data_IF_588873337462
#
_entry.id   IF_588873337462
#
_cell.length_a   1.000
_cell.length_b   1.000
_cell.length_c   1.000
_cell.angle_alpha   90.00
_cell.angle_beta   90.00
_cell.angle_gamma   90.00
#
_symmetry.space_group_name_H-M   'P 1'
#
loop_
_entity.id
_entity.type
_entity.pdbx_description
1 polymer ?
#
# COMPACT_ATOMS: atom_id res chain seq x y z
N UNK A 1 58.38 -34.27 7.59
CA UNK A 1 59.65 -33.69 7.89
C UNK A 1 60.14 -33.60 6.74
N UNK A 2 60.80 -31.94 6.51
CA UNK A 2 61.68 -31.79 4.98
C UNK A 2 61.62 -30.36 4.99
N UNK A 3 62.22 -29.47 5.39
CA UNK A 3 62.94 -28.14 5.77
C UNK A 3 63.35 -28.40 4.37
N UNK A 4 63.62 -27.02 3.87
CA UNK A 4 64.87 -26.36 3.03
C UNK A 4 64.19 -24.87 2.37
N UNK A 5 63.98 -23.51 3.10
CA UNK A 5 65.38 -22.71 3.14
C UNK A 5 65.04 -22.40 1.40
N UNK A 6 64.72 -20.76 1.56
CA UNK A 6 65.60 -19.73 1.90
C UNK A 6 66.41 -18.87 1.07
N UNK A 7 66.01 -17.39 0.44
CA UNK A 7 66.95 -16.59 0.09
C UNK A 7 67.17 -16.66 -1.38
N UNK A 8 66.66 -15.23 -2.21
CA UNK A 8 67.18 -13.81 -2.28
C UNK A 8 66.42 -13.34 -3.30
N UNK A 9 66.34 -11.86 -2.77
CA UNK A 9 66.60 -10.44 -2.98
C UNK A 9 67.19 -10.40 -4.57
N UNK A 10 66.39 -9.40 -5.36
CA UNK A 10 67.26 -8.26 -6.17
C UNK A 10 66.34 -7.94 -7.09
N UNK A 11 65.66 -6.78 -7.18
CA UNK A 11 65.66 -5.09 -7.15
C UNK A 11 65.98 -4.58 -9.04
N UNK A 12 65.70 -3.45 -8.67
CA UNK A 12 66.01 -2.48 -9.82
C UNK A 12 64.39 -2.15 -10.54
N UNK A 13 64.08 -1.24 -10.86
CA UNK A 13 63.63 0.47 -11.04
C UNK A 13 62.46 0.58 -11.84
N UNK A 14 61.61 1.62 -11.70
CA UNK A 14 61.13 2.90 -12.43
C UNK A 14 60.87 3.01 -13.86
N UNK A 15 59.57 3.77 -13.48
CA UNK A 15 58.97 4.78 -14.23
C UNK A 15 57.81 4.98 -13.64
N UNK A 16 57.22 6.22 -12.77
CA UNK A 16 57.59 7.95 -12.85
C UNK A 16 56.13 8.27 -13.89
N UNK A 17 55.14 8.49 -13.59
CA UNK A 17 54.48 9.44 -14.38
C UNK A 17 53.64 10.01 -13.15
N UNK A 18 53.75 10.89 -12.33
CA UNK A 18 53.08 12.10 -11.54
C UNK A 18 51.79 12.52 -12.82
N UNK A 19 50.36 12.33 -12.27
CA UNK A 19 49.76 13.86 -12.72
C UNK A 19 49.10 14.30 -11.73
N UNK A 20 48.84 15.80 -11.52
CA UNK A 20 48.50 16.31 -10.83
C UNK A 20 46.79 16.65 -10.57
N UNK A 21 46.86 16.77 -9.11
CA UNK A 21 45.34 17.19 -9.44
C UNK A 21 45.29 18.77 -9.91
N UNK A 22 44.19 19.09 -9.87
CA UNK A 22 43.60 20.55 -10.50
C UNK A 22 43.05 20.98 -9.29
N UNK A 23 43.98 22.08 -8.85
CA UNK A 23 42.51 23.30 -7.49
C UNK A 23 41.53 23.77 -8.04
N UNK A 24 40.80 23.94 -6.90
CA UNK A 24 39.75 24.67 -7.43
C UNK A 24 40.09 25.91 -7.77
N UNK A 25 39.04 26.46 -8.73
CA UNK A 25 39.31 27.93 -9.39
C UNK A 25 37.82 28.60 -9.59
N UNK A 26 37.02 29.30 -9.11
CA UNK A 26 36.21 30.21 -9.24
C UNK A 26 35.71 30.15 -10.97
N UNK A 27 34.49 29.86 -11.24
CA UNK A 27 33.50 30.32 -12.87
C UNK A 27 32.29 29.68 -12.35
N UNK A 28 31.50 30.50 -11.79
CA UNK A 28 30.07 30.30 -11.62
C UNK A 28 29.08 31.07 -12.28
N UNK A 29 29.58 32.28 -13.33
CA UNK A 29 29.05 33.37 -13.91
C UNK A 29 29.10 33.40 -15.92
N UNK A 30 29.04 32.07 -16.65
CA UNK A 30 29.65 32.78 -18.02
C UNK A 30 29.22 31.80 -18.96
N UNK A 31 27.62 30.37 -18.35
CA UNK A 31 26.95 30.09 -19.61
C UNK A 31 25.70 30.11 -19.38
N UNK A 32 25.15 31.81 -19.58
CA UNK A 32 23.49 32.26 -19.41
C UNK A 32 23.67 33.05 -20.61
N UNK A 33 24.14 32.71 -22.09
CA UNK A 33 24.10 33.76 -23.02
C UNK A 33 23.36 33.14 -24.07
N UNK A 34 23.28 32.00 -24.73
CA UNK A 34 22.86 31.29 -25.98
C UNK A 34 22.12 30.21 -26.23
N UNK A 35 20.69 30.63 -25.77
CA UNK A 35 19.73 29.84 -26.09
C UNK A 35 17.90 30.30 -25.80
N UNK A 36 18.16 31.87 -26.96
CA UNK A 36 17.62 32.75 -27.19
C UNK A 36 16.93 32.46 -28.35
N UNK A 37 17.13 31.66 -28.93
CA UNK A 37 16.69 31.66 -30.70
C UNK A 37 15.88 30.47 -31.03
N UNK A 38 14.97 29.90 -30.20
CA UNK A 38 14.29 28.83 -30.80
C UNK A 38 12.89 29.24 -31.16
N UNK A 39 11.51 28.83 -31.64
CA UNK A 39 10.81 29.13 -32.22
C UNK A 39 9.60 29.21 -31.64
N UNK A 40 9.03 30.29 -30.99
CA UNK A 40 7.94 30.71 -29.96
C UNK A 40 6.69 29.27 -30.86
N UNK A 41 6.60 28.00 -30.41
CA UNK A 41 5.47 27.24 -30.39
C UNK A 41 4.05 28.52 -29.95
N UNK A 42 3.54 28.76 -30.51
CA UNK A 42 1.80 29.19 -30.14
C UNK A 42 1.42 28.31 -29.06
N UNK A 43 1.20 28.29 -27.94
CA UNK A 43 0.35 27.61 -26.73
C UNK A 43 -1.26 28.27 -27.11
N UNK A 44 -1.57 27.55 -27.39
CA UNK A 44 -3.09 27.51 -27.92
C UNK A 44 -3.74 28.13 -26.30
N UNK A 45 -4.78 28.58 -26.38
CA UNK A 45 -5.40 29.03 -25.04
C UNK A 45 -5.75 27.96 -24.29
N UNK A 46 -5.81 27.91 -23.19
CA UNK A 46 -6.34 26.89 -22.05
C UNK A 46 -7.86 26.87 -22.24
N UNK A 47 -8.44 25.59 -22.58
CA UNK A 47 -9.85 26.01 -22.59
C UNK A 47 -10.23 25.93 -20.87
N UNK A 48 -11.33 27.52 -20.99
CA UNK A 48 -11.27 28.07 -19.56
C UNK A 48 -11.88 27.29 -18.46
N UNK A 49 -12.64 26.40 -19.33
CA UNK A 49 -13.54 25.27 -17.95
C UNK A 49 -12.55 24.72 -17.57
N UNK A 50 -11.95 23.72 -18.29
CA UNK A 50 -10.68 22.78 -18.16
C UNK A 50 -9.43 23.37 -17.00
N UNK A 51 -9.27 24.96 -16.95
CA UNK A 51 -8.58 25.70 -16.20
C UNK A 51 -9.22 25.68 -14.48
N UNK A 52 -10.71 26.11 -14.87
CA UNK A 52 -11.22 26.25 -13.62
C UNK A 52 -11.70 24.43 -12.58
N UNK A 53 -11.52 23.53 -13.61
CA UNK A 53 -11.83 22.18 -13.15
C UNK A 53 -10.23 21.88 -12.58
N UNK A 54 -9.51 22.37 -12.81
CA UNK A 54 -7.98 21.91 -12.71
C UNK A 54 -7.28 22.82 -11.64
N UNK A 55 -8.18 24.04 -11.16
CA UNK A 55 -8.13 25.12 -9.99
C UNK A 55 -8.94 24.63 -8.53
N UNK A 56 -9.62 23.81 -9.40
CA UNK A 56 -10.70 23.18 -7.96
C UNK A 56 -10.28 21.81 -7.34
N UNK A 57 -9.88 20.70 -8.65
CA UNK A 57 -9.19 20.18 -8.39
C UNK A 57 -7.96 20.12 -7.55
N UNK A 58 -6.99 21.29 -7.36
CA UNK A 58 -5.97 21.87 -6.96
C UNK A 58 -6.40 21.94 -5.43
N UNK A 59 -7.58 22.85 -5.34
CA UNK A 59 -7.78 23.35 -3.79
C UNK A 59 -8.59 22.08 -3.07
N UNK A 60 -8.83 21.65 -3.93
CA UNK A 60 -9.66 20.32 -2.90
C UNK A 60 -8.52 19.66 -2.76
N UNK A 61 -7.64 19.16 -3.42
CA UNK A 61 -6.23 18.30 -2.77
C UNK A 61 -4.99 19.25 -2.03
N UNK A 62 -5.24 20.16 -2.12
CA UNK A 62 -4.69 20.51 -1.42
C UNK A 62 -5.29 20.79 0.52
N UNK A 63 -6.66 21.02 0.11
CA UNK A 63 -7.89 20.68 1.61
C UNK A 63 -7.17 19.37 2.15
N UNK A 64 -7.39 18.86 1.20
CA UNK A 64 -7.53 17.11 1.61
C UNK A 64 -5.77 16.83 2.38
N UNK A 65 -4.74 17.49 1.48
CA UNK A 65 -3.48 17.14 2.16
C UNK A 65 -3.41 18.34 3.70
N UNK A 66 -4.15 19.01 3.86
CA UNK A 66 -3.59 20.11 4.74
C UNK A 66 -4.97 19.61 5.94
N UNK A 67 -6.03 18.48 5.61
CA UNK A 67 -6.33 17.68 6.42
C UNK A 67 -5.17 16.42 7.14
N UNK A 68 -5.12 15.81 6.18
CA UNK A 68 -3.79 14.91 5.95
C UNK A 68 -2.79 14.98 7.26
N UNK A 69 -2.65 16.43 7.21
CA UNK A 69 -1.03 16.89 7.49
C UNK A 69 -1.41 16.95 9.11
N UNK A 70 -2.57 17.86 9.42
CA UNK A 70 -3.71 17.91 10.52
C UNK A 70 -3.86 16.78 11.57
N UNK A 71 -4.30 16.04 10.46
CA UNK A 71 -4.30 14.46 11.31
C UNK A 71 -2.98 13.98 11.90
N UNK A 72 -1.82 13.91 11.01
CA UNK A 72 -0.41 13.61 11.40
C UNK A 72 -0.09 14.13 12.65
N UNK A 73 -0.27 15.50 12.21
CA UNK A 73 -0.16 16.25 14.08
C UNK A 73 -0.61 15.77 15.13
N UNK A 74 -1.96 15.35 14.50
CA UNK A 74 -3.01 14.82 16.08
C UNK A 74 -2.61 13.74 16.52
N UNK A 75 -2.25 12.75 15.48
CA UNK A 75 -1.66 10.87 16.00
C UNK A 75 -1.08 11.07 16.92
N UNK A 76 0.11 11.60 17.16
CA UNK A 76 0.98 11.26 17.82
C UNK A 76 0.24 11.58 19.85
N UNK A 77 0.02 12.83 19.38
CA UNK A 77 -1.23 13.01 20.72
C UNK A 77 -2.08 12.71 20.99
N UNK A 78 -2.78 12.22 19.97
CA UNK A 78 -3.73 11.01 20.02
C UNK A 78 -3.14 9.58 20.59
N UNK A 79 -2.34 9.34 20.46
CA UNK A 79 -1.09 7.59 20.94
C UNK A 79 -0.50 8.85 22.14
N UNK A 80 -0.24 9.32 22.83
CA UNK A 80 -0.14 9.76 24.09
C UNK A 80 -1.41 9.91 24.63
N UNK A 81 -2.60 10.62 24.62
CA UNK A 81 -3.70 10.59 25.04
C UNK A 81 -3.55 8.51 25.35
N UNK A 82 -4.16 8.15 24.73
CA UNK A 82 -3.95 6.31 24.53
C UNK A 82 -2.80 5.92 25.56
N UNK A 83 -1.74 6.31 26.45
CA UNK A 83 -0.91 5.84 26.62
C UNK A 83 -1.24 4.27 27.19
N UNK A 84 -2.18 4.82 28.64
CA UNK A 84 -2.53 3.22 29.34
C UNK A 84 -3.73 3.04 28.87
N UNK A 85 -4.32 3.28 28.04
CA UNK A 85 -5.54 2.63 27.49
C UNK A 85 -5.45 2.11 25.77
N UNK A 86 -5.93 0.70 25.96
CA UNK A 86 -5.45 -0.20 24.93
C UNK A 86 -6.77 0.03 23.96
N UNK A 87 -7.75 0.53 24.20
CA UNK A 87 -8.90 1.07 23.33
C UNK A 87 -10.21 2.87 24.18
N UNK A 88 -10.17 3.17 22.95
CA UNK A 88 -11.04 4.31 23.60
C UNK A 88 -12.40 4.79 22.99
N UNK A 89 -13.59 4.59 23.30
CA UNK A 89 -15.01 5.02 22.38
C UNK A 89 -14.95 6.36 23.01
N UNK A 90 -15.32 7.15 21.69
CA UNK A 90 -15.82 8.70 21.37
C UNK A 90 -17.23 8.54 20.49
N UNK A 91 -18.11 8.74 20.93
CA UNK A 91 -19.48 9.14 20.48
C UNK A 91 -19.50 7.43 19.35
N UNK A 92 -19.93 7.60 18.25
CA UNK A 92 -20.11 6.84 17.19
C UNK A 92 -18.56 5.87 16.56
N UNK A 93 -17.35 6.23 17.53
CA UNK A 93 -15.98 5.89 16.82
C UNK A 93 -15.28 5.00 17.98
N UNK A 94 -14.61 3.79 17.93
CA UNK A 94 -14.02 3.49 18.26
C UNK A 94 -12.41 3.58 18.05
N UNK A 95 -11.10 4.00 19.12
CA UNK A 95 -9.95 3.77 18.76
C UNK A 95 -9.50 2.64 19.81
N UNK A 96 -8.17 2.20 18.62
CA UNK A 96 -7.45 1.09 18.91
C UNK A 96 -6.03 1.59 18.86
N UNK A 97 -5.38 1.34 19.80
CA UNK A 97 -3.95 1.85 19.65
C UNK A 97 -3.20 0.52 19.39
N UNK A 98 -2.61 0.44 18.42
CA UNK A 98 -1.62 -0.46 18.01
C UNK A 98 -0.04 -0.20 17.24
N UNK A 99 0.44 -1.18 17.53
CA UNK A 99 2.03 -1.11 17.03
C UNK A 99 2.49 -1.60 16.09
N UNK A 100 2.64 -0.74 14.52
CA UNK A 100 3.37 -2.00 13.62
C UNK A 100 4.64 -1.47 13.35
N UNK A 101 5.60 -2.71 13.67
CA UNK A 101 6.82 -2.69 13.47
C UNK A 101 7.29 -3.63 11.80
N UNK A 102 8.02 -2.81 10.97
CA UNK A 102 8.66 -3.76 10.34
C UNK A 102 9.89 -3.61 9.91
N UNK A 103 10.20 -4.87 9.52
CA UNK A 103 11.99 -4.90 9.28
C UNK A 103 12.17 -5.90 8.27
N UNK A 104 13.01 -5.41 7.45
CA UNK A 104 13.87 -5.52 6.48
C UNK A 104 15.00 -6.52 6.42
N UNK A 105 14.66 -7.85 6.05
CA UNK A 105 15.61 -9.17 6.48
C UNK A 105 16.40 -9.45 5.42
N UNK A 106 17.32 -10.24 5.72
CA UNK A 106 18.69 -10.42 5.23
C UNK A 106 17.91 -11.93 4.16
N UNK A 107 17.96 -12.34 2.90
CA UNK A 107 17.58 -13.51 1.87
C UNK A 107 17.61 -14.64 2.89
N UNK A 108 18.69 -14.84 3.57
CA UNK A 108 19.46 -15.76 4.87
C UNK A 108 18.25 -16.36 5.73
N UNK A 109 17.91 -14.55 6.25
CA UNK A 109 17.02 -14.92 7.52
C UNK A 109 15.77 -15.58 6.95
N UNK A 110 14.79 -14.60 5.59
CA UNK A 110 13.98 -15.11 4.99
C UNK A 110 13.99 -16.83 4.47
N UNK A 111 14.89 -17.58 4.33
CA UNK A 111 14.68 -18.76 3.56
C UNK A 111 14.84 -19.57 5.50
N UNK A 112 15.44 -19.00 6.25
CA UNK A 112 15.46 -19.65 7.66
C UNK A 112 14.10 -19.89 8.31
N UNK A 113 13.28 -18.17 8.13
CA UNK A 113 11.85 -18.59 8.26
C UNK A 113 10.99 -19.89 7.37
N UNK A 114 11.37 -19.75 5.97
CA UNK A 114 10.45 -20.75 5.26
C UNK A 114 11.00 -22.13 5.86
N UNK A 115 11.84 -22.42 6.50
CA UNK A 115 12.39 -23.78 7.05
C UNK A 115 11.81 -24.44 8.44
N UNK A 116 11.47 -23.00 9.15
CA UNK A 116 11.31 -23.25 10.38
C UNK A 116 9.40 -22.98 10.10
N UNK A 117 8.85 -22.69 9.50
CA UNK A 117 7.10 -22.14 8.99
C UNK A 117 7.21 -24.01 8.62
N UNK A 118 7.94 -24.34 7.65
CA UNK A 118 7.46 -26.15 7.60
C UNK A 118 7.71 -26.79 8.64
N UNK A 119 9.14 -26.79 9.31
CA UNK A 119 9.07 -27.57 10.52
C UNK A 119 8.22 -27.22 11.47
N UNK A 120 7.50 -26.06 12.37
CA UNK A 120 6.19 -25.85 13.08
C UNK A 120 5.13 -26.86 12.34
N UNK A 121 4.73 -26.42 10.89
CA UNK A 121 3.87 -27.49 10.50
C UNK A 121 3.62 -28.76 10.64
N UNK A 122 4.73 -29.68 10.65
CA UNK A 122 5.00 -30.93 10.47
C UNK A 122 4.70 -31.39 12.23
N UNK A 123 5.47 -30.52 13.05
CA UNK A 123 5.73 -30.83 14.69
C UNK A 123 3.93 -30.67 15.06
N UNK A 124 3.19 -29.44 13.96
CA UNK A 124 1.78 -29.42 14.70
C UNK A 124 0.67 -30.25 14.53
N UNK A 125 1.21 -31.23 12.80
CA UNK A 125 0.21 -32.11 12.09
C UNK A 125 0.77 -33.69 12.42
N UNK A 126 2.09 -33.22 13.53
CA UNK A 126 2.54 -34.33 14.60
C UNK A 126 2.01 -34.47 15.75
N UNK A 127 1.26 -33.52 16.28
CA UNK A 127 0.88 -33.79 17.42
C UNK A 127 1.73 -32.81 18.84
N UNK A 128 2.98 -32.61 18.13
CA UNK A 128 3.86 -32.28 19.16
C UNK A 128 4.07 -30.64 19.85
N UNK A 129 3.45 -30.32 18.57
CA UNK A 129 3.26 -28.36 18.85
C UNK A 129 2.20 -28.26 19.90
N UNK A 130 1.86 -27.59 20.69
CA UNK A 130 1.20 -27.29 21.72
C UNK A 130 0.77 -26.12 21.40
N UNK A 131 -0.84 -26.16 21.28
CA UNK A 131 -1.13 -24.15 21.10
C UNK A 131 -0.67 -23.57 22.80
N UNK A 132 -0.12 -22.60 22.83
CA UNK A 132 0.92 -21.92 24.20
C UNK A 132 -0.15 -20.54 24.28
N UNK A 133 -0.35 -20.04 23.07
CA UNK A 133 -1.25 -18.88 22.95
C UNK A 133 -2.00 -18.18 21.42
N UNK A 134 -3.06 -17.95 21.76
CA UNK A 134 -3.95 -17.77 21.14
C UNK A 134 -3.98 -16.34 20.32
N UNK A 135 -3.72 -15.65 19.44
CA UNK A 135 -3.91 -13.87 19.31
C UNK A 135 -4.74 -13.39 17.91
N UNK A 136 -5.90 -12.97 18.59
CA UNK A 136 -6.79 -12.35 17.44
C UNK A 136 -6.42 -10.67 16.76
N UNK A 137 -6.84 -10.54 15.87
CA UNK A 137 -7.05 -8.80 15.41
C UNK A 137 -8.19 -8.26 14.87
N UNK A 138 -7.71 -7.12 15.32
CA UNK A 138 -9.60 -6.21 15.29
C UNK A 138 -9.24 -5.59 13.64
N UNK A 139 -10.01 -5.21 13.01
CA UNK A 139 -10.16 -4.63 11.43
C UNK A 139 -11.47 -3.87 12.32
N UNK A 140 -10.92 -2.45 11.40
CA UNK A 140 -11.96 -1.31 11.16
C UNK A 140 -13.22 -1.89 9.64
N UNK A 141 -13.90 -2.01 9.82
CA UNK A 141 -14.77 -1.76 8.68
C UNK A 141 -16.28 -1.43 9.10
N UNK A 142 -16.96 -0.78 8.51
CA UNK A 142 -18.55 0.00 8.56
C UNK A 142 -19.34 -1.02 9.37
N UNK A 143 -20.28 -0.83 10.55
CA UNK A 143 -20.64 -1.73 11.39
C UNK A 143 -21.58 -2.40 10.45
N UNK A 144 -22.32 -3.19 10.43
CA UNK A 144 -23.14 -3.82 9.35
C UNK A 144 -24.76 -3.15 9.83
N UNK A 145 -25.07 -2.71 10.89
CA UNK A 145 -25.89 -1.90 11.01
C UNK A 145 -26.11 -0.79 10.36
N UNK A 146 -24.91 0.16 10.15
CA UNK A 146 -25.02 1.04 9.26
C UNK A 146 -25.12 0.97 7.55
N UNK A 147 -24.26 -0.24 7.25
CA UNK A 147 -24.22 -0.76 6.24
C UNK A 147 -25.48 -1.28 5.80
N UNK A 148 -26.60 -1.79 7.01
CA UNK A 148 -27.68 -1.85 6.68
C UNK A 148 -28.90 -0.61 6.70
N UNK A 149 -28.55 0.21 6.87
CA UNK A 149 -29.21 1.53 6.85
C UNK A 149 -29.29 1.67 5.10
N UNK A 150 -28.14 1.63 4.42
CA UNK A 150 -27.96 1.75 3.19
C UNK A 150 -28.87 0.44 2.47
N UNK A 151 -28.47 -0.53 2.58
CA UNK A 151 -28.47 -2.31 2.05
C UNK A 151 -29.43 -2.98 2.76
N UNK A 152 -30.69 -2.72 3.46
CA UNK A 152 -31.41 -4.11 4.21
C UNK A 152 -30.83 -4.89 4.45
N UNK A 153 -30.61 -5.69 2.84
CA UNK A 153 -30.22 -6.96 2.73
C UNK A 153 -28.48 -7.55 2.86
N UNK A 154 -27.86 -6.57 3.17
CA UNK A 154 -26.35 -6.51 3.46
C UNK A 154 -26.46 -7.91 4.66
N UNK A 155 -26.11 -8.98 4.14
CA UNK A 155 -25.52 -10.76 5.27
C UNK A 155 -26.21 -11.21 5.13
N UNK A 156 -27.78 -10.60 4.56
CA UNK A 156 -28.53 -12.06 4.51
C UNK A 156 -28.67 -12.81 3.29
N UNK A 157 -29.16 -14.34 3.74
CA UNK A 157 -28.95 -15.34 2.85
C UNK A 157 -29.67 -15.24 1.81
N UNK A 158 -29.31 -15.31 0.62
CA UNK A 158 -29.78 -15.08 -1.00
C UNK A 158 -30.71 -16.28 -1.20
N UNK A 159 -32.12 -15.90 -1.42
CA UNK A 159 -33.18 -16.42 -1.63
C UNK A 159 -32.98 -17.20 -3.42
N UNK A 160 -33.94 -18.02 -3.78
CA UNK A 160 -33.85 -18.47 -4.94
C UNK A 160 -34.15 -17.42 -6.20
N UNK A 161 -35.20 -16.52 -5.53
CA UNK A 161 -36.08 -15.88 -6.37
C UNK A 161 -34.72 -14.85 -6.63
N UNK A 162 -34.15 -13.89 -5.77
CA UNK A 162 -33.35 -13.37 -5.33
C UNK A 162 -31.81 -13.58 -6.84
N UNK A 163 -31.60 -15.17 -6.52
CA UNK A 163 -30.48 -15.54 -7.46
C UNK A 163 -31.57 -15.54 -9.27
N UNK A 164 -32.34 -15.20 -9.12
CA UNK A 164 -33.26 -15.21 -10.44
C UNK A 164 -32.81 -14.30 -10.48
N UNK A 165 -33.06 -13.51 -10.29
CA UNK A 165 -33.30 -11.75 -10.38
C UNK A 165 -32.24 -11.27 -10.83
N UNK A 166 -30.66 -11.81 -10.15
CA UNK A 166 -29.93 -11.26 -10.33
C UNK A 166 -28.92 -11.76 -11.36
N UNK A 167 -29.59 -12.70 -11.47
CA UNK A 167 -28.86 -13.67 -13.30
C UNK A 167 -29.51 -13.43 -14.48
N UNK A 168 -30.97 -13.21 -13.95
CA UNK A 168 -31.84 -12.45 -15.53
C UNK A 168 -31.50 -11.09 -15.63
N UNK A 169 -31.30 -10.08 -14.84
CA UNK A 169 -30.43 -8.72 -14.74
C UNK A 169 -29.32 -8.34 -15.50
N UNK A 170 -28.88 -9.39 -15.13
CA UNK A 170 -27.44 -9.44 -15.30
C UNK A 170 -27.27 -9.90 -17.28
N UNK A 171 -27.94 -11.05 -17.42
CA UNK A 171 -28.19 -11.15 -18.63
C UNK A 171 -28.73 -10.15 -19.58
N UNK A 172 -29.32 -9.45 -19.38
CA UNK A 172 -30.12 -8.15 -19.61
C UNK A 172 -29.18 -7.15 -20.21
N UNK A 173 -27.99 -7.15 -19.58
CA UNK A 173 -27.36 -6.23 -19.36
C UNK A 173 -26.99 -5.02 -18.51
N UNK A 174 -27.69 -5.30 -17.33
CA UNK A 174 -27.87 -4.57 -15.96
C UNK A 174 -26.58 -3.93 -15.43
N UNK A 175 -25.83 -3.24 -14.83
CA UNK A 175 -25.08 -2.36 -14.57
C UNK A 175 -25.22 -3.42 -13.01
N UNK A 176 -23.94 -4.12 -12.19
CA UNK A 176 -24.02 -4.77 -11.25
C UNK A 176 -24.47 -3.58 -9.90
N UNK A 177 -24.26 -2.06 -9.87
CA UNK A 177 -24.44 -1.18 -9.36
C UNK A 177 -25.93 -1.03 -8.88
N UNK A 178 -26.91 -0.95 -10.15
CA UNK A 178 -27.63 -1.07 -10.40
C UNK A 178 -28.52 -1.95 -9.85
N UNK A 179 -28.71 -3.47 -10.07
CA UNK A 179 -28.92 -4.16 -9.25
C UNK A 179 -28.68 -4.39 -8.05
N UNK A 180 -27.47 -4.05 -7.53
CA UNK A 180 -27.20 -3.96 -6.22
C UNK A 180 -28.31 -2.59 -5.79
N UNK A 181 -28.78 -1.84 -5.84
CA UNK A 181 -29.90 -1.02 -5.57
C UNK A 181 -31.19 -1.75 -5.97
N UNK A 182 -31.65 -2.63 -6.65
CA UNK A 182 -32.69 -3.34 -7.18
C UNK A 182 -32.85 -4.03 -5.88
N UNK A 183 -31.81 -4.82 -5.56
CA UNK A 183 -31.73 -5.80 -4.92
C UNK A 183 -31.81 -5.57 -3.45
N UNK A 184 -31.45 -3.97 -2.99
CA UNK A 184 -30.95 -3.48 -1.57
C UNK A 184 -29.76 -4.03 -0.74
N UNK A 185 -28.90 -5.20 -1.82
CA UNK A 185 -27.87 -5.22 -0.97
C UNK A 185 -26.45 -4.28 -1.85
N UNK A 186 -25.55 -5.18 -0.84
CA UNK A 186 -24.33 -4.21 -1.34
C UNK A 186 -23.42 -4.68 -2.59
N UNK A 187 -22.98 -3.41 -3.49
CA UNK A 187 -22.34 -3.96 -4.76
C UNK A 187 -21.51 -4.94 -4.69
N UNK A 188 -20.52 -5.05 -3.67
CA UNK A 188 -19.49 -6.14 -3.41
C UNK A 188 -20.38 -7.32 -3.07
N UNK A 189 -21.49 -8.01 -2.39
CA UNK A 189 -22.05 -8.83 -2.46
C UNK A 189 -22.82 -9.21 -3.67
N UNK A 190 -23.23 -8.31 -4.77
CA UNK A 190 -23.53 -8.29 -6.24
C UNK A 190 -22.73 -9.00 -6.97
N UNK A 191 -21.33 -8.63 -7.00
CA UNK A 191 -20.37 -9.06 -7.45
C UNK A 191 -19.75 -10.24 -7.32
N UNK A 192 -19.38 -10.76 -6.01
CA UNK A 192 -19.41 -11.69 -5.43
C UNK A 192 -20.34 -13.04 -5.91
N UNK A 193 -21.44 -12.87 -5.66
CA UNK A 193 -22.33 -13.81 -5.93
C UNK A 193 -22.73 -14.02 -7.71
N UNK A 194 -22.74 -13.17 -7.85
CA UNK A 194 -22.15 -13.24 -9.83
C UNK A 194 -21.12 -13.95 -10.34
N UNK A 195 -20.06 -13.76 -9.62
CA UNK A 195 -18.81 -15.03 -9.85
C UNK A 195 -19.20 -16.12 -9.83
N UNK A 196 -19.87 -16.09 -8.47
CA UNK A 196 -20.54 -17.76 -7.60
C UNK A 196 -21.62 -18.42 -8.95
N UNK A 197 -22.16 -17.60 -9.33
CA UNK A 197 -23.46 -18.30 -10.37
C UNK A 197 -22.52 -18.88 -11.96
N UNK A 198 -21.85 -17.45 -12.44
CA UNK A 198 -21.22 -17.69 -13.47
C UNK A 198 -20.21 -19.48 -13.40
N UNK A 199 -19.52 -19.40 -12.14
CA UNK A 199 -18.29 -20.52 -11.97
C UNK A 199 -19.56 -22.02 -11.94
N UNK A 200 -20.55 -21.70 -11.38
CA UNK A 200 -21.22 -22.63 -11.92
C UNK A 200 -22.46 -23.44 -13.20
N UNK A 201 -22.07 -21.96 -14.12
CA UNK A 201 -23.11 -22.80 -15.25
C UNK A 201 -21.98 -22.73 -16.31
N UNK A 202 -20.91 -22.39 -15.89
CA UNK A 202 -19.45 -22.51 -17.04
C UNK A 202 -18.32 -23.72 -16.65
#
# INVERSE_FOLDING_TARGET
MNSNEMESVQEFRKNGSSRQLPQRGNSANQTIKSLENAPTRQVSKPDVELQKLFEQYIEIKSKLNELEDRLALLKPRLTEFMTDKKTYGHQDYFFTKGVSRRWQYSNQVEKLEEQLKAKRKDEIDNGIAKVVTETHFVRAARSGAEIRKQYPRHGSLWSKQEEHTLHSEYQKGVEPAIIAQMLQRHPSGITKKLKDILQRIG
#
